data_IF_193433177869
#
_entry.id   IF_193433177869
#
_cell.length_a   1.000
_cell.length_b   1.000
_cell.length_c   1.000
_cell.angle_alpha   90.00
_cell.angle_beta   90.00
_cell.angle_gamma   90.00
#
_symmetry.space_group_name_H-M   'P 1'
#
loop_
_entity.id
_entity.type
_entity.pdbx_description
1 polymer ?
#
# COMPACT_ATOMS: atom_id res chain seq x y z
N UNK A 1 32.14 -37.97 -45.00
CA UNK A 1 32.48 -36.98 -43.73
C UNK A 1 32.09 -36.45 -43.54
N UNK A 2 30.64 -35.77 -43.21
CA UNK A 2 30.67 -34.56 -43.09
C UNK A 2 30.82 -33.62 -41.69
N UNK A 3 31.30 -32.38 -42.62
CA UNK A 3 31.42 -31.36 -41.49
C UNK A 3 31.12 -30.80 -40.62
N UNK A 4 31.20 -31.19 -39.39
CA UNK A 4 30.51 -30.34 -38.54
C UNK A 4 30.75 -28.48 -38.66
N UNK A 5 29.84 -27.74 -39.30
CA UNK A 5 30.09 -26.57 -38.93
C UNK A 5 29.15 -26.03 -36.82
N UNK A 6 30.48 -25.86 -35.85
CA UNK A 6 30.59 -25.15 -34.84
C UNK A 6 29.87 -24.01 -34.75
N UNK A 7 28.45 -23.80 -34.53
CA UNK A 7 27.38 -22.89 -33.91
C UNK A 7 28.24 -21.81 -32.87
N UNK A 8 28.62 -21.17 -32.91
CA UNK A 8 28.94 -20.12 -31.48
C UNK A 8 28.19 -19.74 -31.36
N UNK A 9 27.58 -19.60 -30.12
CA UNK A 9 26.15 -18.87 -29.65
C UNK A 9 26.78 -16.72 -29.76
N UNK A 10 25.97 -16.07 -30.22
CA UNK A 10 26.41 -14.78 -29.91
C UNK A 10 26.60 -14.21 -28.71
N UNK A 11 27.80 -14.03 -28.15
CA UNK A 11 27.56 -13.17 -26.81
C UNK A 11 26.93 -11.73 -26.95
N UNK A 12 26.02 -12.17 -26.04
CA UNK A 12 25.12 -11.26 -26.06
C UNK A 12 26.02 -9.77 -25.41
N UNK A 13 26.25 -8.60 -26.03
CA UNK A 13 26.64 -7.24 -25.46
C UNK A 13 25.51 -7.41 -24.68
N UNK A 14 26.15 -7.34 -23.08
CA UNK A 14 25.66 -6.83 -21.94
C UNK A 14 26.09 -5.21 -21.83
N UNK A 15 25.20 -4.52 -22.13
CA UNK A 15 25.10 -2.81 -21.92
C UNK A 15 25.85 -2.27 -20.44
N UNK A 16 26.98 -1.75 -20.85
CA UNK A 16 27.63 -1.06 -19.93
C UNK A 16 26.31 -0.57 -18.64
N UNK A 17 27.10 -1.17 -17.33
CA UNK A 17 26.07 -0.42 -16.09
C UNK A 17 25.67 1.19 -16.03
N UNK A 18 24.23 1.42 -15.90
CA UNK A 18 24.31 3.06 -16.14
C UNK A 18 24.83 3.44 -15.20
N UNK A 19 24.87 5.51 -15.18
CA UNK A 19 25.60 5.84 -14.06
C UNK A 19 24.77 6.22 -12.95
N UNK A 20 25.25 5.83 -11.84
CA UNK A 20 24.54 5.99 -10.53
C UNK A 20 24.08 7.67 -10.00
N UNK A 21 22.73 7.72 -9.90
CA UNK A 21 22.28 8.95 -8.76
C UNK A 21 22.99 9.54 -8.18
N UNK A 22 23.44 10.89 -8.49
CA UNK A 22 23.94 11.44 -7.09
C UNK A 22 22.79 12.77 -6.90
N UNK A 23 23.52 13.33 -5.79
CA UNK A 23 23.06 13.98 -5.16
C UNK A 23 23.59 15.74 -5.73
N UNK A 24 22.72 16.34 -5.89
CA UNK A 24 23.78 17.27 -7.09
C UNK A 24 23.88 18.78 -5.47
N UNK A 25 23.23 18.66 -4.01
CA UNK A 25 23.50 19.49 -3.56
C UNK A 25 23.96 18.58 -2.47
N UNK A 26 25.35 19.22 -1.57
CA UNK A 26 25.64 18.70 -0.31
C UNK A 26 24.43 17.61 0.60
N UNK A 27 24.49 16.58 0.78
CA UNK A 27 23.23 16.03 1.84
C UNK A 27 23.01 17.12 3.13
N UNK A 28 21.92 17.23 3.27
CA UNK A 28 21.26 18.39 4.53
C UNK A 28 21.60 17.42 5.57
N UNK A 29 21.66 18.15 6.70
CA UNK A 29 21.42 17.70 7.33
C UNK A 29 20.04 17.30 7.83
N UNK A 30 19.70 16.33 9.10
CA UNK A 30 18.40 16.22 9.81
C UNK A 30 17.74 17.64 10.20
N UNK A 31 16.95 18.00 9.78
CA UNK A 31 15.94 19.13 10.28
C UNK A 31 15.16 18.58 11.78
N UNK A 32 15.57 18.74 12.51
CA UNK A 32 14.65 18.39 14.11
C UNK A 32 15.00 19.47 15.04
N UNK A 33 15.28 20.87 14.57
CA UNK A 33 14.72 22.29 15.63
C UNK A 33 14.16 22.86 15.18
N UNK A 34 12.99 23.84 15.67
CA UNK A 34 12.36 24.41 15.06
C UNK A 34 13.19 25.55 14.63
N UNK A 35 14.01 26.31 14.53
CA UNK A 35 14.75 27.74 13.73
C UNK A 35 15.53 26.81 12.46
N UNK A 36 15.59 25.74 12.22
CA UNK A 36 15.85 25.09 11.00
C UNK A 36 14.81 24.63 10.11
N UNK A 37 13.60 23.96 10.95
CA UNK A 37 12.18 23.85 10.54
C UNK A 37 11.83 25.39 9.78
N UNK A 38 11.90 25.82 10.43
CA UNK A 38 11.27 27.38 10.22
C UNK A 38 11.64 28.07 9.15
N UNK A 39 13.13 28.07 9.53
CA UNK A 39 14.14 28.76 7.72
C UNK A 39 14.19 27.30 6.63
N UNK A 40 13.72 26.46 7.12
CA UNK A 40 13.16 25.19 5.45
C UNK A 40 11.84 25.90 5.02
N UNK A 41 10.92 25.73 5.63
CA UNK A 41 9.45 26.46 5.03
C UNK A 41 9.21 27.47 4.67
N UNK A 42 10.54 28.55 5.12
CA UNK A 42 10.81 29.72 4.16
C UNK A 42 11.27 29.29 3.05
N UNK A 43 12.06 28.34 2.85
CA UNK A 43 12.91 28.21 1.25
C UNK A 43 12.15 27.61 0.37
N UNK A 44 11.27 26.03 0.89
CA UNK A 44 9.70 25.84 0.46
C UNK A 44 8.58 26.88 -0.13
N UNK A 45 8.24 28.01 0.85
CA UNK A 45 7.69 29.10 0.01
C UNK A 45 8.19 29.93 -0.67
N UNK A 46 9.50 30.03 -0.74
CA UNK A 46 10.09 31.16 -1.80
C UNK A 46 10.73 30.52 -2.83
N UNK A 47 10.54 28.66 -3.09
CA UNK A 47 10.45 27.82 -4.10
C UNK A 47 9.31 28.04 -4.97
N UNK A 48 9.33 27.48 -6.66
CA UNK A 48 8.81 27.73 -7.47
C UNK A 48 8.47 26.29 -8.01
N UNK A 49 7.22 25.74 -8.92
CA UNK A 49 6.85 24.80 -9.47
C UNK A 49 6.56 23.73 -7.89
N UNK A 50 6.21 22.78 -8.77
CA UNK A 50 5.88 21.69 -8.07
C UNK A 50 6.80 21.05 -6.15
N UNK A 51 6.73 20.31 -5.83
CA UNK A 51 7.15 19.49 -5.07
C UNK A 51 7.49 18.51 -4.79
N UNK A 52 8.49 17.60 -4.50
CA UNK A 52 8.66 16.44 -4.43
C UNK A 52 8.93 15.81 -3.06
N UNK A 53 8.22 15.02 -2.55
CA UNK A 53 7.52 14.56 -1.54
C UNK A 53 7.84 12.89 -1.33
N UNK A 54 8.40 12.44 -0.20
CA UNK A 54 8.18 11.18 0.41
C UNK A 54 8.43 10.77 1.51
N UNK A 55 7.93 10.08 2.13
CA UNK A 55 8.22 9.46 4.03
C UNK A 55 8.70 8.17 3.91
N UNK A 56 9.56 8.50 4.81
CA UNK A 56 10.08 6.80 5.58
C UNK A 56 9.22 6.54 7.14
N UNK A 57 9.21 5.16 7.10
CA UNK A 57 8.36 4.66 8.47
C UNK A 57 8.87 3.14 8.58
N UNK A 58 9.30 2.84 10.07
CA UNK A 58 9.76 1.91 10.41
C UNK A 58 9.05 0.62 10.35
N UNK A 59 8.26 0.00 9.14
CA UNK A 59 7.45 -0.89 8.83
C UNK A 59 8.10 -2.30 9.12
N UNK A 60 7.31 -3.09 9.84
CA UNK A 60 8.37 -4.38 10.73
C UNK A 60 9.10 -4.34 12.14
N UNK A 61 9.12 -2.57 12.33
CA UNK A 61 9.97 -2.53 13.73
C UNK A 61 9.06 -1.85 14.77
N UNK A 62 7.78 -1.22 13.86
CA UNK A 62 7.12 -0.32 14.76
C UNK A 62 5.42 -0.64 14.74
N UNK A 63 4.64 -0.82 15.20
CA UNK A 63 3.28 -0.73 15.33
C UNK A 63 2.53 0.32 14.41
N UNK A 64 2.80 1.62 14.58
CA UNK A 64 2.27 2.58 13.90
C UNK A 64 3.42 2.83 12.92
N UNK A 65 1.91 3.32 12.00
CA UNK A 65 2.60 3.99 10.33
C UNK A 65 2.78 4.86 10.27
N UNK A 66 2.89 5.74 11.56
CA UNK A 66 3.65 7.42 11.23
C UNK A 66 4.89 7.07 10.81
N UNK A 67 4.96 8.45 10.19
CA UNK A 67 6.73 9.02 9.40
C UNK A 67 7.32 9.12 10.69
N UNK A 68 8.66 8.51 9.72
CA UNK A 68 9.75 8.60 10.73
C UNK A 68 10.75 9.69 10.33
N UNK A 69 10.86 9.86 8.79
CA UNK A 69 11.54 10.60 8.10
C UNK A 69 10.47 11.36 6.81
N UNK A 70 10.49 12.94 6.82
CA UNK A 70 9.55 13.35 5.63
C UNK A 70 10.93 13.70 4.57
N UNK A 71 10.90 13.69 3.41
CA UNK A 71 11.28 14.13 2.25
C UNK A 71 10.60 15.69 1.55
N UNK A 72 11.78 16.72 1.70
CA UNK A 72 10.80 17.49 0.67
C UNK A 72 12.16 17.90 -0.63
N UNK A 73 12.18 18.35 -1.87
CA UNK A 73 12.23 19.00 -2.80
C UNK A 73 11.63 19.51 -3.11
N UNK A 74 11.70 20.76 -3.23
CA UNK A 74 11.47 22.03 -4.40
C UNK A 74 12.71 22.75 -5.06
N UNK A 75 12.30 23.45 -6.75
CA UNK A 75 13.13 24.04 -7.24
C UNK A 75 13.34 25.30 -6.11
N UNK A 76 14.61 25.51 -5.72
CA UNK A 76 15.17 26.72 -5.35
C UNK A 76 15.18 26.60 -3.60
N UNK A 77 14.75 25.60 -3.07
CA UNK A 77 14.12 25.04 -1.73
C UNK A 77 15.73 24.34 -1.38
N UNK A 78 16.47 23.43 -2.10
CA UNK A 78 17.00 22.13 -1.88
C UNK A 78 16.22 20.96 -1.40
N UNK A 79 17.06 20.19 -0.92
CA UNK A 79 16.37 19.12 -0.15
C UNK A 79 16.42 19.17 1.07
N UNK A 80 14.97 18.86 1.68
CA UNK A 80 14.63 19.12 3.41
C UNK A 80 14.95 17.87 3.56
N UNK A 81 15.60 17.32 4.51
CA UNK A 81 15.18 16.07 5.70
C UNK A 81 14.66 16.17 6.72
N UNK A 82 13.33 16.17 6.92
CA UNK A 82 12.28 16.65 8.36
C UNK A 82 12.19 15.68 9.27
N UNK A 83 12.55 15.78 10.38
CA UNK A 83 12.44 14.42 11.54
C UNK A 83 10.42 14.72 12.06
N UNK A 84 10.14 14.17 11.26
CA UNK A 84 8.42 14.88 12.42
C UNK A 84 8.40 14.00 13.69
N UNK A 85 9.35 13.25 14.06
CA UNK A 85 9.09 13.16 15.95
C UNK A 85 9.64 14.33 16.81
N UNK A 86 10.10 14.98 16.07
CA UNK A 86 10.99 16.42 16.94
C UNK A 86 9.64 17.29 16.85
N UNK A 87 8.49 17.41 16.30
CA UNK A 87 7.40 18.17 16.62
C UNK A 87 6.11 17.94 16.45
N UNK A 88 5.28 19.05 17.00
CA UNK A 88 3.87 18.49 16.83
C UNK A 88 3.11 17.87 16.28
N UNK A 89 3.27 18.51 14.87
CA UNK A 89 2.73 18.60 13.54
C UNK A 89 3.59 19.49 12.55
N UNK A 90 3.90 18.97 11.15
CA UNK A 90 4.09 19.63 10.04
C UNK A 90 3.09 20.65 9.43
N UNK A 91 2.56 21.15 10.11
CA UNK A 91 1.19 22.36 8.90
C UNK A 91 1.87 23.63 8.95
N UNK A 92 2.86 24.28 9.22
CA UNK A 92 3.55 25.33 8.73
C UNK A 92 4.49 24.91 7.30
N UNK A 93 4.67 23.45 6.96
CA UNK A 93 4.76 22.99 6.03
C UNK A 93 4.61 22.58 4.61
N UNK A 94 2.97 22.63 5.37
CA UNK A 94 2.14 22.47 4.20
C UNK A 94 1.38 23.70 4.00
N UNK A 95 1.42 25.22 4.79
CA UNK A 95 1.15 26.48 4.58
C UNK A 95 2.54 26.80 3.36
N UNK A 96 3.32 26.68 3.70
CA UNK A 96 4.81 26.92 3.22
C UNK A 96 4.97 26.15 1.62
N UNK A 97 4.42 24.97 1.48
CA UNK A 97 3.66 24.26 -0.18
C UNK A 97 2.51 25.08 -0.49
N UNK A 98 1.66 25.62 0.07
CA UNK A 98 0.53 26.33 -0.37
C UNK A 98 -0.18 25.20 -1.37
N UNK A 99 -0.84 25.77 -2.82
CA UNK A 99 -1.40 25.74 -3.74
C UNK A 99 -0.77 24.71 -4.90
N UNK A 100 0.80 24.31 -4.42
CA UNK A 100 2.16 23.58 -5.75
C UNK A 100 1.29 22.04 -5.73
N UNK A 101 1.50 21.94 -7.02
CA UNK A 101 1.26 20.50 -6.77
C UNK A 101 2.25 19.50 -6.24
N UNK A 102 1.96 18.16 -5.54
CA UNK A 102 2.88 17.22 -4.76
C UNK A 102 2.81 16.37 -5.61
N UNK A 103 4.48 15.91 -5.98
CA UNK A 103 5.08 14.35 -6.94
C UNK A 103 5.53 13.72 -5.56
N UNK A 104 4.40 12.54 -5.58
CA UNK A 104 4.40 11.20 -4.83
C UNK A 104 5.32 10.63 -5.95
N UNK A 105 5.96 9.20 -5.49
CA UNK A 105 5.90 7.70 -5.76
C UNK A 105 5.00 7.14 -5.56
N UNK A 106 4.04 6.31 -5.39
CA UNK A 106 3.24 5.37 -5.07
C UNK A 106 2.48 6.25 -3.73
N UNK A 107 1.73 7.24 -3.97
CA UNK A 107 1.70 7.65 -3.52
C UNK A 107 0.78 7.51 -2.22
N UNK A 108 -0.70 6.10 -2.20
CA UNK A 108 -1.30 5.78 -1.49
C UNK A 108 -0.33 4.62 0.01
N UNK A 109 0.82 4.70 -0.19
CA UNK A 109 1.93 4.15 0.87
C UNK A 109 2.02 5.82 1.46
N UNK A 110 2.12 6.89 1.32
CA UNK A 110 2.89 8.41 2.41
C UNK A 110 1.59 8.79 2.30
N UNK A 111 0.30 8.94 1.69
CA UNK A 111 -0.79 9.90 2.00
C UNK A 111 -1.19 9.55 2.91
N UNK A 112 -1.53 8.47 3.83
CA UNK A 112 -1.88 8.35 5.35
C UNK A 112 -1.24 8.89 6.47
N UNK A 113 0.26 8.60 5.83
CA UNK A 113 0.96 8.95 6.98
C UNK A 113 1.51 10.15 7.18
N UNK A 114 1.39 11.06 6.16
CA UNK A 114 1.48 12.52 5.76
C UNK A 114 0.29 13.14 6.68
N UNK A 115 -0.60 12.83 6.80
CA UNK A 115 -2.17 13.09 7.15
C UNK A 115 -2.18 13.29 8.27
N UNK A 116 -1.74 12.35 9.01
CA UNK A 116 -1.26 12.32 10.70
C UNK A 116 -0.48 13.25 10.96
N UNK A 117 0.50 13.79 9.94
CA UNK A 117 1.18 15.03 10.88
C UNK A 117 1.25 16.18 10.32
N UNK A 118 -0.43 16.88 9.76
CA UNK A 118 -0.89 17.83 9.64
C UNK A 118 -0.20 17.97 7.77
N UNK A 119 0.34 17.22 6.85
CA UNK A 119 0.33 17.53 5.64
C UNK A 119 -0.74 16.78 4.40
N UNK A 120 -1.27 17.82 3.09
CA UNK A 120 -2.41 17.22 3.29
C UNK A 120 -2.07 17.96 1.48
N UNK A 121 -1.92 17.53 0.46
CA UNK A 121 -2.18 17.79 -0.94
C UNK A 121 -3.14 18.18 -1.59
N UNK A 122 -3.74 19.27 -2.24
CA UNK A 122 -4.38 20.16 -2.86
C UNK A 122 -4.50 19.70 -4.15
N UNK A 123 -3.37 19.20 -4.82
CA UNK A 123 -3.32 18.65 -6.09
C UNK A 123 -1.44 17.81 -6.21
N UNK A 124 -1.95 16.28 -6.65
CA UNK A 124 -1.43 15.43 -6.53
C UNK A 124 -0.70 15.00 -8.34
N UNK A 125 0.63 14.69 -7.86
CA UNK A 125 1.26 13.24 -9.55
C UNK A 125 1.36 12.47 -8.41
N UNK A 126 1.03 11.56 -9.10
CA UNK A 126 1.54 10.21 -8.56
C UNK A 126 2.54 9.33 -9.72
N UNK A 127 3.59 9.25 -9.68
CA UNK A 127 4.76 8.93 -10.75
C UNK A 127 4.64 7.07 -10.66
N UNK A 128 4.15 6.58 -9.86
CA UNK A 128 3.61 4.88 -10.32
C UNK A 128 2.83 4.82 -10.76
N UNK A 129 1.45 5.60 -10.45
CA UNK A 129 0.04 5.56 -11.16
C UNK A 129 0.40 5.71 -12.49
N UNK A 130 0.82 6.87 -12.60
CA UNK A 130 0.84 7.50 -13.97
C UNK A 130 1.66 6.57 -15.15
N UNK A 131 3.29 5.80 -14.32
CA UNK A 131 3.85 4.90 -15.44
C UNK A 131 2.98 3.51 -15.43
N UNK A 132 1.66 3.01 -14.61
CA UNK A 132 0.87 2.04 -14.55
C UNK A 132 -0.26 2.37 -16.17
N UNK A 133 -0.50 3.67 -16.19
CA UNK A 133 -1.47 3.96 -17.37
C UNK A 133 -0.65 4.21 -18.33
N UNK A 134 0.52 4.31 -18.29
CA UNK A 134 1.62 3.68 -19.47
C UNK A 134 1.84 2.70 -19.94
N UNK A 135 1.23 1.60 -19.06
CA UNK A 135 1.74 0.46 -19.63
C UNK A 135 3.09 -0.17 -19.30
N UNK A 136 3.90 0.77 -18.67
CA UNK A 136 5.21 0.42 -18.29
C UNK A 136 6.03 -0.57 -17.69
N UNK A 137 6.47 -1.47 -18.17
CA UNK A 137 6.94 -3.10 -17.81
C UNK A 137 7.36 -3.47 -16.60
N UNK A 138 7.84 -2.00 -15.68
CA UNK A 138 8.20 -2.28 -14.61
C UNK A 138 8.49 -0.37 -14.03
N UNK A 139 7.11 -0.05 -13.05
CA UNK A 139 6.89 1.00 -12.26
C UNK A 139 6.77 1.57 -11.34
N UNK A 140 8.21 1.08 -10.29
CA UNK A 140 8.56 1.10 -9.48
C UNK A 140 10.28 2.25 -9.82
N UNK A 141 10.00 3.27 -8.48
CA UNK A 141 11.10 4.45 -8.66
C UNK A 141 12.59 4.61 -9.24
N UNK A 142 13.51 3.16 -9.17
CA UNK A 142 14.46 3.12 -9.25
C UNK A 142 13.75 2.41 -10.95
N UNK A 143 13.04 2.22 -11.16
CA UNK A 143 12.89 1.46 -12.81
C UNK A 143 12.71 2.80 -13.55
N UNK A 144 11.63 3.95 -13.15
CA UNK A 144 11.29 4.86 -13.98
C UNK A 144 12.48 5.94 -13.63
N UNK A 145 13.27 5.78 -13.02
CA UNK A 145 14.63 6.84 -12.97
C UNK A 145 15.59 5.90 -14.43
N UNK A 146 15.58 4.50 -14.40
CA UNK A 146 16.60 4.16 -15.14
C UNK A 146 15.39 4.31 -16.43
N UNK A 147 14.58 4.09 -16.54
CA UNK A 147 13.57 4.48 -17.81
C UNK A 147 13.25 5.67 -18.34
N UNK A 148 13.53 6.61 -17.86
CA UNK A 148 13.51 8.26 -18.16
C UNK A 148 14.49 8.76 -18.31
N UNK A 149 15.59 8.66 -17.50
CA UNK A 149 16.64 9.15 -16.95
C UNK A 149 17.97 8.52 -17.28
N UNK A 150 18.03 7.25 -17.31
CA UNK A 150 19.18 6.69 -17.87
C UNK A 150 20.20 6.96 -16.98
N UNK A 151 19.54 6.90 -15.65
CA UNK A 151 20.64 6.62 -14.30
C UNK A 151 20.00 5.06 -13.19
N UNK A 152 20.81 4.88 -12.84
CA UNK A 152 20.70 3.88 -11.51
C UNK A 152 20.33 4.00 -10.45
N UNK A 153 19.33 3.65 -9.78
CA UNK A 153 19.05 4.21 -8.13
C UNK A 153 19.21 2.79 -7.20
N UNK A 154 20.13 3.20 -5.96
CA UNK A 154 20.28 2.15 -5.42
C UNK A 154 19.38 1.80 -4.34
N UNK A 155 19.10 0.52 -4.62
CA UNK A 155 18.04 0.03 -3.89
C UNK A 155 18.35 -0.64 -2.35
N UNK A 156 18.81 -0.08 -1.18
CA UNK A 156 19.82 0.23 -0.12
C UNK A 156 18.28 0.65 0.88
N UNK A 157 18.47 -0.11 1.91
CA UNK A 157 17.78 0.72 3.36
C UNK A 157 16.48 0.81 3.63
N UNK A 158 15.48 0.44 2.57
CA UNK A 158 14.13 0.71 1.98
C UNK A 158 13.14 -0.22 3.37
N UNK A 159 14.38 -1.35 4.01
CA UNK A 159 13.74 -1.91 5.35
C UNK A 159 14.02 -1.78 6.67
N UNK A 160 14.76 -0.46 6.31
CA UNK A 160 15.43 -0.37 8.12
C UNK A 160 14.12 0.34 8.97
N UNK A 161 14.81 -0.19 10.16
CA UNK A 161 14.48 0.66 11.16
C UNK A 161 14.30 2.05 11.08
N UNK A 162 13.65 2.72 10.32
CA UNK A 162 13.40 4.01 11.15
C UNK A 162 13.29 5.07 11.89
N UNK A 163 12.72 4.22 12.75
CA UNK A 163 12.72 4.59 14.03
C UNK A 163 13.98 4.51 14.91
N UNK A 164 15.29 4.01 14.34
CA UNK A 164 16.59 4.45 14.88
C UNK A 164 16.63 6.44 14.75
N UNK A 165 17.48 6.56 16.03
CA UNK A 165 17.97 8.15 16.17
C UNK A 165 19.55 7.60 17.20
N UNK A 166 20.43 8.68 16.67
CA UNK A 166 20.42 9.30 15.44
C UNK A 166 20.35 8.78 13.60
N UNK A 167 19.79 9.01 12.88
CA UNK A 167 19.91 8.47 11.36
C UNK A 167 20.98 8.30 10.85
N UNK A 168 21.69 7.50 10.16
CA UNK A 168 22.55 7.23 9.83
C UNK A 168 22.82 7.63 8.32
N UNK A 169 24.17 8.48 8.04
CA UNK A 169 23.95 9.12 7.22
C UNK A 169 23.93 8.28 5.80
N UNK A 170 24.14 7.03 5.33
CA UNK A 170 23.97 6.47 4.11
C UNK A 170 22.03 6.12 4.32
N UNK A 171 21.52 6.26 5.26
CA UNK A 171 20.04 6.04 5.04
C UNK A 171 19.55 7.43 4.55
N UNK A 172 20.02 9.00 5.43
CA UNK A 172 19.62 9.94 5.07
C UNK A 172 20.28 10.31 3.59
N UNK A 173 21.24 9.80 2.92
CA UNK A 173 21.21 9.86 1.30
C UNK A 173 20.83 9.31 0.67
N UNK A 174 20.10 7.75 0.57
CA UNK A 174 19.03 6.87 0.33
C UNK A 174 17.89 8.16 0.75
N UNK A 175 17.22 8.43 1.14
CA UNK A 175 16.15 8.79 1.54
C UNK A 175 16.00 10.43 0.67
N UNK A 176 17.24 10.78 0.54
CA UNK A 176 17.30 12.16 -0.27
C UNK A 176 17.32 12.08 -1.81
N UNK A 177 18.17 11.06 -2.11
CA UNK A 177 17.77 10.30 -3.96
C UNK A 177 16.71 10.02 -3.79
N UNK A 178 15.65 9.75 -2.99
CA UNK A 178 14.64 9.44 -3.53
C UNK A 178 13.09 10.23 -3.81
N UNK A 179 13.55 11.80 -3.44
CA UNK A 179 13.07 13.02 -3.99
C UNK A 179 13.88 13.66 -5.05
N UNK A 180 15.10 13.15 -5.06
CA UNK A 180 16.27 14.12 -5.90
C UNK A 180 15.43 14.64 -7.60
N UNK A 181 14.81 13.70 -7.85
CA UNK A 181 14.88 13.46 -9.52
C UNK A 181 13.37 13.33 -9.93
N UNK A 182 12.35 13.87 -8.92
CA UNK A 182 10.53 13.33 -9.14
C UNK A 182 10.38 14.37 -10.15
N UNK A 183 10.44 15.97 -9.64
CA UNK A 183 10.57 16.69 -10.53
C UNK A 183 10.55 16.82 -11.92
N UNK A 184 11.81 16.03 -12.25
CA UNK A 184 12.13 15.35 -14.14
C UNK A 184 11.33 14.74 -14.08
N UNK A 185 11.07 13.72 -13.63
CA UNK A 185 10.61 12.58 -13.79
C UNK A 185 8.88 12.47 -14.22
N UNK A 186 8.30 13.79 -13.35
CA UNK A 186 7.15 14.07 -13.39
C UNK A 186 6.86 14.34 -14.91
N UNK A 187 8.00 15.91 -15.03
CA UNK A 187 7.96 16.73 -16.66
C UNK A 187 7.97 15.46 -17.82
N UNK A 188 8.25 14.58 -17.76
CA UNK A 188 8.76 13.65 -18.42
C UNK A 188 7.62 12.27 -18.84
N UNK A 189 7.08 11.68 -17.76
CA UNK A 189 5.65 11.52 -17.38
C UNK A 189 4.66 12.32 -18.21
N UNK A 190 4.40 13.06 -17.34
CA UNK A 190 3.79 13.99 -18.06
C UNK A 190 3.26 14.35 -19.63
N UNK A 191 4.26 14.42 -20.62
CA UNK A 191 4.67 14.25 -21.74
C UNK A 191 4.33 13.18 -22.51
N UNK A 192 4.63 12.11 -21.59
CA UNK A 192 4.43 10.81 -22.50
C UNK A 192 2.85 10.52 -21.88
N UNK A 193 2.00 11.37 -20.31
CA UNK A 193 0.69 11.20 -20.54
C UNK A 193 -0.43 11.79 -21.48
N UNK A 194 0.38 12.70 -22.33
CA UNK A 194 -0.25 14.03 -23.28
C UNK A 194 -0.24 13.28 -24.64
N UNK A 195 0.88 12.56 -24.68
CA UNK A 195 1.55 12.03 -25.82
C UNK A 195 0.59 11.14 -26.47
N UNK A 196 0.05 10.19 -25.39
CA UNK A 196 -0.76 8.85 -25.22
C UNK A 196 -2.42 9.38 -24.99
N UNK A 197 -2.89 10.62 -25.09
CA UNK A 197 -4.12 10.85 -24.70
C UNK A 197 -4.41 10.07 -23.22
N UNK A 198 -3.73 9.84 -21.96
CA UNK A 198 -3.77 9.63 -21.09
C UNK A 198 -3.50 10.54 -20.14
N UNK A 199 -3.46 11.42 -20.09
CA UNK A 199 -3.57 12.89 -19.23
C UNK A 199 -4.55 13.22 -18.47
N UNK A 200 -5.66 12.65 -18.97
CA UNK A 200 -7.06 13.10 -18.03
C UNK A 200 -7.41 12.28 -17.34
N UNK A 201 -6.78 10.52 -17.89
CA UNK A 201 -7.28 9.76 -16.84
C UNK A 201 -6.29 9.88 -15.45
N UNK A 202 -5.26 10.19 -15.73
CA UNK A 202 -4.04 10.41 -14.80
C UNK A 202 -4.42 11.48 -13.92
N UNK A 203 -5.11 12.46 -14.28
CA UNK A 203 -5.67 13.79 -13.79
C UNK A 203 -6.69 13.33 -12.59
N UNK A 204 -7.65 12.47 -13.34
CA UNK A 204 -8.71 11.98 -12.63
C UNK A 204 -8.70 10.82 -11.71
N UNK A 205 -7.29 10.23 -11.56
CA UNK A 205 -6.90 9.22 -11.06
C UNK A 205 -6.18 10.01 -9.42
N UNK A 206 -5.80 10.85 -9.93
CA UNK A 206 -4.88 11.74 -9.22
C UNK A 206 -5.91 12.52 -8.21
N UNK A 207 -6.55 13.33 -8.70
CA UNK A 207 -8.01 13.93 -7.74
C UNK A 207 -8.49 13.28 -6.60
N UNK A 208 -8.99 11.39 -7.57
CA UNK A 208 -9.14 10.62 -6.29
C UNK A 208 -8.23 10.10 -5.40
N UNK A 209 -7.00 10.68 -5.45
CA UNK A 209 -6.17 10.45 -4.15
C UNK A 209 -6.09 11.66 -2.89
N UNK A 210 -6.54 12.57 -3.49
CA UNK A 210 -6.38 13.81 -2.36
C UNK A 210 -7.52 13.78 -1.32
N UNK A 211 -8.63 12.64 -1.42
CA UNK A 211 -9.60 12.11 -0.37
C UNK A 211 -8.78 11.15 0.38
N UNK A 212 -7.75 10.34 -0.32
CA UNK A 212 -7.15 8.82 0.31
C UNK A 212 -7.06 8.60 1.68
N UNK A 213 -7.45 8.50 2.67
CA UNK A 213 -7.57 7.70 3.87
C UNK A 213 -6.65 6.99 4.16
N UNK A 214 -6.30 5.75 3.38
CA UNK A 214 -6.20 4.45 3.72
C UNK A 214 -6.93 3.47 3.34
N UNK A 215 -6.33 1.88 3.24
CA UNK A 215 -7.47 1.02 2.77
C UNK A 215 -8.66 0.49 4.14
N UNK A 216 -9.62 0.31 3.83
CA UNK A 216 -10.46 -0.15 4.71
C UNK A 216 -10.09 -0.90 5.30
N UNK A 217 -10.00 -1.55 6.99
CA UNK A 217 -9.45 -1.60 7.66
C UNK A 217 -10.13 -3.18 7.56
N UNK A 218 -9.90 -4.25 7.46
CA UNK A 218 -10.37 -5.42 7.26
C UNK A 218 -10.77 -6.20 8.50
N UNK A 219 -11.90 -6.42 8.44
CA UNK A 219 -12.49 -7.08 9.59
C UNK A 219 -11.88 -8.15 9.69
N UNK A 220 -11.67 -8.89 11.09
CA UNK A 220 -10.95 -9.93 11.79
C UNK A 220 -10.06 -10.29 11.46
N UNK A 221 -9.47 -9.35 11.49
CA UNK A 221 -7.70 -9.70 10.99
C UNK A 221 -6.38 -10.52 11.67
N UNK A 222 -7.73 -11.10 12.78
CA UNK A 222 -6.84 -12.63 14.00
C UNK A 222 -7.01 -13.96 12.95
N UNK A 223 -7.83 -13.51 11.78
CA UNK A 223 -7.93 -14.59 11.08
C UNK A 223 -7.11 -15.41 9.78
N UNK A 224 -5.78 -14.49 9.97
CA UNK A 224 -4.81 -14.19 9.20
C UNK A 224 -3.46 -14.94 10.05
N UNK A 225 -3.56 -15.29 11.49
CA UNK A 225 -3.16 -15.98 12.58
C UNK A 225 -2.60 -17.13 11.44
N UNK A 226 -1.08 -16.97 11.95
CA UNK A 226 -0.03 -18.23 11.03
C UNK A 226 -0.64 -19.72 11.43
N UNK A 227 -1.26 -20.96 10.75
CA UNK A 227 -1.56 -22.06 11.60
C UNK A 227 -3.09 -21.98 12.03
N UNK A 228 -3.79 -20.82 11.83
CA UNK A 228 -5.27 -20.74 11.89
C UNK A 228 -6.17 -22.24 11.97
N UNK A 229 -6.07 -22.86 10.55
CA UNK A 229 -6.48 -23.62 10.14
C UNK A 229 -6.25 -25.46 11.03
N UNK A 230 -5.07 -24.57 11.80
CA UNK A 230 -5.47 -25.83 13.57
C UNK A 230 -5.98 -25.90 14.73
N UNK A 231 -6.30 -24.66 14.55
CA UNK A 231 -7.54 -24.40 15.87
C UNK A 231 -8.69 -24.90 15.04
N UNK A 232 -9.19 -26.34 15.82
CA UNK A 232 -10.25 -26.94 15.56
C UNK A 232 -11.29 -26.66 16.46
N UNK A 233 -12.64 -26.46 15.90
CA UNK A 233 -13.46 -25.67 16.79
C UNK A 233 -14.16 -24.13 17.09
N UNK A 234 -15.46 -24.01 17.34
CA UNK A 234 -15.48 -22.16 17.39
C UNK A 234 -14.63 -21.77 18.79
N UNK A 235 -14.94 -22.56 19.45
CA UNK A 235 -14.43 -21.94 20.93
C UNK A 235 -13.20 -21.73 20.90
N UNK A 236 -12.13 -22.61 20.06
CA UNK A 236 -10.65 -22.66 19.88
C UNK A 236 -10.62 -21.30 18.93
N UNK A 237 -11.33 -21.10 18.17
CA UNK A 237 -11.40 -19.69 17.34
C UNK A 237 -11.48 -18.50 18.25
N UNK A 238 -12.55 -18.76 19.34
CA UNK A 238 -13.02 -17.56 19.45
C UNK A 238 -12.02 -17.15 20.74
N UNK A 239 -11.22 -18.37 21.70
CA UNK A 239 -10.13 -18.14 22.42
C UNK A 239 -8.46 -17.25 21.73
N UNK A 240 -8.02 -18.08 20.21
CA UNK A 240 -7.47 -17.23 18.97
C UNK A 240 -7.66 -15.39 18.75
N UNK A 241 -8.94 -15.42 18.61
CA UNK A 241 -9.40 -14.05 18.63
C UNK A 241 -9.12 -13.24 19.63
N UNK A 242 -9.63 -13.49 20.96
CA UNK A 242 -9.20 -13.01 22.11
C UNK A 242 -8.11 -12.75 22.44
N UNK A 243 -7.16 -13.84 22.49
CA UNK A 243 -5.35 -13.97 22.70
C UNK A 243 -5.13 -12.97 21.44
N UNK A 244 -5.27 -12.75 20.24
CA UNK A 244 -4.73 -12.17 19.16
C UNK A 244 -4.94 -10.77 19.44
N UNK A 245 -6.67 -10.36 19.97
CA UNK A 245 -7.00 -8.93 20.13
C UNK A 245 -5.92 -8.16 20.82
N UNK A 246 -5.88 -9.24 22.52
CA UNK A 246 -4.97 -8.44 22.99
C UNK A 246 -3.62 -8.48 22.85
N UNK A 247 -3.16 -9.12 22.04
CA UNK A 247 -1.35 -9.21 21.59
C UNK A 247 -1.70 -7.48 20.50
N UNK A 248 -2.43 -7.30 19.97
CA UNK A 248 -3.12 -6.12 18.91
C UNK A 248 -2.59 -4.90 19.73
N UNK A 249 -3.97 -5.20 21.32
CA UNK A 249 -3.65 -3.86 21.61
C UNK A 249 -2.48 -3.50 22.74
N UNK A 250 -1.77 -4.66 22.98
CA UNK A 250 -0.36 -4.30 23.80
C UNK A 250 0.67 -3.73 22.89
N UNK A 251 0.79 -4.30 21.68
CA UNK A 251 1.70 -3.93 20.22
C UNK A 251 1.36 -2.38 19.83
N UNK A 252 0.22 -2.25 20.20
CA UNK A 252 -0.37 -1.00 19.82
C UNK A 252 0.15 0.14 20.87
N UNK A 253 -0.12 -0.23 22.31
CA UNK A 253 0.37 0.72 23.30
C UNK A 253 1.86 0.72 23.51
N UNK A 254 2.49 -0.39 23.46
CA UNK A 254 3.74 -0.27 23.38
C UNK A 254 4.87 0.31 22.01
N UNK A 255 3.83 0.17 20.75
CA UNK A 255 4.97 1.24 19.60
C UNK A 255 5.60 -0.14 18.54
N UNK A 256 5.07 -1.48 18.98
CA UNK A 256 6.04 -2.73 18.82
C UNK A 256 4.97 -3.51 17.66
N UNK A 257 6.27 -4.37 16.60
CA UNK A 257 5.37 -5.03 15.98
C UNK A 257 4.88 -6.18 17.04
N UNK A 258 3.43 -7.12 16.85
CA UNK A 258 2.32 -7.89 17.16
C UNK A 258 4.10 -9.21 17.28
N UNK A 259 3.75 -9.63 16.31
CA UNK A 259 5.16 -10.83 16.51
C UNK A 259 6.25 -10.64 17.79
N UNK A 260 6.79 -9.50 18.00
CA UNK A 260 7.75 -9.48 19.42
C UNK A 260 6.69 -9.68 20.59
N UNK A 261 5.95 -9.45 20.63
CA UNK A 261 4.84 -9.34 21.62
C UNK A 261 4.67 -10.75 21.94
N UNK A 262 3.95 -11.88 21.35
CA UNK A 262 3.62 -12.93 21.10
C UNK A 262 3.39 -13.42 19.56
N UNK A 263 4.35 -14.56 19.37
CA UNK A 263 4.12 -15.33 18.07
C UNK A 263 3.19 -15.63 17.86
N UNK A 264 2.51 -16.29 16.50
CA UNK A 264 1.46 -16.57 16.01
C UNK A 264 1.48 -18.15 16.61
N UNK A 265 2.13 -19.30 17.10
CA UNK A 265 2.37 -20.09 16.92
C UNK A 265 1.74 -20.21 18.70
N UNK A 266 2.75 -19.34 19.16
CA UNK A 266 2.02 -19.02 20.73
C UNK A 266 0.26 -19.04 20.95
N UNK A 267 -0.10 -17.55 19.93
CA UNK A 267 -1.11 -17.68 20.23
C UNK A 267 -2.03 -19.06 20.14
N UNK A 268 -1.53 -20.00 19.33
CA UNK A 268 -2.60 -21.43 19.09
C UNK A 268 -2.20 -22.28 20.12
N UNK A 269 -0.77 -22.34 21.04
CA UNK A 269 -0.48 -22.84 21.54
C UNK A 269 -1.37 -22.76 22.78
N UNK A 270 -0.98 -21.82 23.22
CA UNK A 270 -2.51 -21.50 24.36
C UNK A 270 -4.04 -21.08 24.27
N UNK A 271 -4.23 -21.08 23.09
CA UNK A 271 -5.80 -21.60 22.53
C UNK A 271 -5.97 -22.16 22.50
N UNK A 272 -5.27 -23.76 22.56
CA UNK A 272 -5.66 -24.89 22.42
C UNK A 272 -5.42 -25.63 23.86
N UNK A 273 -4.22 -25.26 24.86
CA UNK A 273 -4.18 -25.65 26.66
C UNK A 273 -5.68 -24.99 26.89
N UNK A 274 -5.87 -23.58 26.79
CA UNK A 274 -7.13 -22.76 27.62
C UNK A 274 -6.78 -22.84 28.76
N UNK A 275 -5.63 -22.35 29.52
CA UNK A 275 -5.07 -22.61 30.87
C UNK A 275 -6.02 -21.30 31.48
N UNK A 276 -6.33 -21.66 32.71
CA UNK A 276 -7.46 -21.21 33.18
C UNK A 276 -7.38 -20.64 34.38
N UNK A 277 -5.81 -20.60 34.74
CA UNK A 277 -4.80 -20.09 36.00
C UNK A 277 -3.46 -19.35 35.85
N UNK A 278 -3.11 -18.84 36.35
CA UNK A 278 -1.46 -18.47 36.36
C UNK A 278 -0.25 -19.31 36.33
N UNK A 279 -0.59 -20.44 36.90
CA UNK A 279 0.55 -21.69 37.14
C UNK A 279 0.16 -22.53 35.81
N UNK A 280 -0.84 -23.02 35.31
CA UNK A 280 -1.08 -23.40 33.46
C UNK A 280 -0.65 -22.60 32.74
N UNK A 281 -1.01 -21.41 32.85
CA UNK A 281 -0.43 -20.04 31.70
C UNK A 281 1.33 -20.61 31.89
N UNK A 282 1.90 -20.25 33.00
CA UNK A 282 3.25 -20.48 33.11
C UNK A 282 4.14 -21.67 32.32
N UNK A 283 3.19 -22.55 32.61
CA UNK A 283 3.89 -23.89 32.06
C UNK A 283 3.84 -24.14 30.76
N UNK A 284 3.72 -23.43 30.14
CA UNK A 284 3.01 -23.60 28.14
C UNK A 284 4.76 -22.98 28.42
N UNK A 285 5.58 -23.21 26.65
CA UNK A 285 6.71 -23.16 26.17
C UNK A 285 6.65 -21.65 25.95
N UNK A 286 5.81 -20.96 25.46
CA UNK A 286 6.18 -19.59 25.49
C UNK A 286 6.32 -18.73 26.47
N UNK A 287 5.86 -19.33 27.41
CA UNK A 287 5.97 -18.69 29.12
C UNK A 287 7.59 -18.43 29.51
N UNK A 288 8.14 -19.45 28.62
CA UNK A 288 9.88 -19.43 29.25
C UNK A 288 10.28 -18.42 29.02
N UNK A 289 10.08 -17.62 27.92
CA UNK A 289 10.65 -16.22 27.06
C UNK A 289 9.93 -14.91 28.20
N UNK A 290 10.81 -14.28 28.02
CA UNK A 290 10.68 -12.90 29.03
C UNK A 290 9.70 -11.88 28.89
N UNK A 291 9.38 -11.98 27.01
CA UNK A 291 8.84 -10.78 26.58
C UNK A 291 7.26 -11.42 26.91
N UNK A 292 6.75 -12.60 26.45
CA UNK A 292 5.46 -13.13 26.83
C UNK A 292 5.14 -13.32 28.42
N UNK A 293 6.23 -13.59 29.21
CA UNK A 293 5.71 -13.29 30.45
C UNK A 293 5.93 -12.27 30.91
N UNK A 294 6.32 -11.27 30.85
CA UNK A 294 5.48 -10.11 31.23
C UNK A 294 4.13 -9.65 31.18
N UNK A 295 3.43 -10.17 29.93
CA UNK A 295 1.91 -9.89 29.96
C UNK A 295 0.83 -10.84 30.68
N UNK A 296 1.69 -11.56 31.51
CA UNK A 296 0.49 -12.67 32.11
C UNK A 296 -0.90 -13.01 32.32
N UNK A 297 -0.88 -11.65 32.81
CA UNK A 297 -2.55 -11.17 33.13
C UNK A 297 -3.36 -10.89 31.59
N UNK A 298 -2.74 -10.01 31.06
CA UNK A 298 -3.33 -10.01 29.90
C UNK A 298 -3.66 -10.84 28.99
N UNK A 299 -3.26 -11.93 29.14
CA UNK A 299 -3.16 -12.94 28.58
C UNK A 299 -4.00 -13.81 29.32
N UNK A 300 -4.12 -14.32 30.64
CA UNK A 300 -5.01 -14.73 31.10
C UNK A 300 -6.76 -14.14 31.18
N UNK A 301 -7.00 -12.53 31.61
CA UNK A 301 -8.06 -12.30 31.11
C UNK A 301 -8.36 -12.47 29.68
N UNK A 302 -7.55 -12.49 28.48
CA UNK A 302 -8.25 -12.83 27.31
C UNK A 302 -8.86 -14.49 27.46
N UNK A 303 -8.03 -15.25 27.96
CA UNK A 303 -8.49 -16.36 28.05
C UNK A 303 -10.21 -16.59 28.53
N UNK A 304 -10.02 -15.86 29.62
CA UNK A 304 -11.20 -15.84 30.45
C UNK A 304 -12.16 -15.48 29.78
N UNK A 305 -11.86 -13.97 28.30
CA UNK A 305 -12.85 -13.18 27.80
C UNK A 305 -13.36 -14.27 26.49
N UNK A 306 -12.63 -15.12 26.10
CA UNK A 306 -12.83 -16.13 25.43
C UNK A 306 -13.33 -17.51 25.87
N UNK A 307 -13.18 -17.51 27.21
CA UNK A 307 -13.82 -18.94 27.21
C UNK A 307 -15.71 -18.43 28.11
N UNK A 308 -15.49 -17.04 27.99
CA UNK A 308 -16.86 -16.82 28.60
C UNK A 308 -17.88 -16.91 27.57
N UNK A 309 -17.55 -16.26 26.15
CA UNK A 309 -18.35 -16.28 24.71
C UNK A 309 -19.30 -17.05 24.85
N UNK A 310 -20.54 -16.45 24.32
CA UNK A 310 -21.92 -17.23 24.49
C UNK A 310 -21.48 -18.32 22.99
N UNK A 311 -22.21 -19.46 22.96
CA UNK A 311 -22.21 -20.17 21.75
C UNK A 311 -22.66 -19.79 20.43
N UNK A 312 -23.52 -18.73 20.35
CA UNK A 312 -23.35 -17.55 19.25
C UNK A 312 -22.73 -16.54 18.99
N UNK A 313 -22.16 -15.68 20.09
CA UNK A 313 -20.92 -14.90 19.93
C UNK A 313 -19.92 -15.62 19.30
N UNK A 314 -19.68 -17.23 19.43
CA UNK A 314 -17.77 -17.37 18.93
C UNK A 314 -18.01 -17.24 17.37
N UNK A 315 -16.73 -17.12 16.99
CA UNK A 315 -16.75 -17.03 15.47
C UNK A 315 -16.76 -18.39 14.67
N UNK A 316 -17.17 -17.82 13.81
CA UNK A 316 -17.71 -19.00 12.64
C UNK A 316 -16.35 -19.41 11.41
N UNK A 317 -16.26 -20.81 11.81
CA UNK A 317 -15.02 -21.53 11.20
C UNK A 317 -14.77 -20.98 9.65
N UNK A 318 -15.99 -20.55 9.12
CA UNK A 318 -15.97 -19.84 7.68
C UNK A 318 -16.07 -18.18 8.24
N UNK A 319 -15.09 -17.25 7.79
CA UNK A 319 -15.74 -16.30 7.77
C UNK A 319 -17.29 -15.58 6.71
N UNK A 320 -17.40 -14.79 7.40
CA UNK A 320 -19.12 -14.27 6.24
C UNK A 320 -18.17 -13.19 5.61
N UNK A 321 -18.35 -13.80 4.33
CA UNK A 321 -17.70 -12.97 3.40
C UNK A 321 -18.72 -11.81 3.06
N UNK A 322 -19.05 -10.72 3.17
CA UNK A 322 -19.36 -9.75 1.79
C UNK A 322 -19.09 -9.99 0.90
N UNK A 323 -20.04 -9.84 -0.05
CA UNK A 323 -19.87 -9.74 -1.47
C UNK A 323 -19.94 -11.02 -2.08
N UNK A 324 -19.63 -11.27 -3.42
CA UNK A 324 -20.03 -12.66 -4.14
C UNK A 324 -18.64 -13.73 -4.12
N UNK A 325 -19.07 -14.99 -4.03
CA UNK A 325 -18.31 -15.80 -3.56
C UNK A 325 -16.95 -16.27 -4.46
N UNK A 326 -16.17 -16.89 -4.06
CA UNK A 326 -15.03 -17.28 -4.86
C UNK A 326 -15.62 -17.47 -6.39
N UNK A 327 -15.11 -17.52 -7.76
CA UNK A 327 -15.95 -17.25 -8.93
C UNK A 327 -15.12 -18.94 -9.45
N UNK A 328 -14.46 -19.68 -8.86
CA UNK A 328 -14.37 -21.27 -8.98
C UNK A 328 -15.37 -22.33 -8.97
N UNK A 329 -16.50 -21.45 -8.19
CA UNK A 329 -17.58 -22.44 -8.08
C UNK A 329 -18.68 -21.95 -9.07
N UNK A 330 -18.86 -20.69 -9.57
CA UNK A 330 -20.16 -20.07 -9.50
C UNK A 330 -20.20 -21.24 -11.44
N UNK A 331 -19.66 -21.66 -12.18
CA UNK A 331 -19.66 -22.49 -13.56
C UNK A 331 -20.80 -23.47 -12.76
N UNK A 332 -20.63 -24.03 -11.89
CA UNK A 332 -21.38 -25.04 -11.13
C UNK A 332 -22.41 -24.80 -10.39
N UNK A 333 -22.17 -23.53 -9.54
CA UNK A 333 -23.64 -23.05 -8.94
C UNK A 333 -24.81 -22.24 -9.49
N UNK A 334 -23.77 -21.25 -9.88
CA UNK A 334 -24.46 -20.06 -10.54
C UNK A 334 -23.91 -19.23 -12.38
N UNK A 335 -24.47 -20.44 -12.46
CA UNK A 335 -24.02 -21.11 -14.79
C UNK A 335 -23.92 -19.20 -15.28
N UNK A 336 -25.18 -18.42 -15.05
CA UNK A 336 -25.77 -17.37 -15.50
C UNK A 336 -24.67 -16.68 -14.97
N UNK A 337 -24.16 -16.00 -14.07
CA UNK A 337 -23.44 -15.10 -13.43
C UNK A 337 -21.64 -15.42 -13.47
N UNK A 338 -21.73 -16.94 -13.96
CA UNK A 338 -20.10 -17.23 -14.07
C UNK A 338 -19.86 -17.05 -16.21
N UNK A 339 -21.31 -16.88 -16.83
CA UNK A 339 -21.15 -16.57 -18.17
C UNK A 339 -21.22 -14.57 -18.28
N UNK A 340 -22.13 -14.07 -17.09
CA UNK A 340 -22.04 -12.78 -17.39
C UNK A 340 -19.99 -12.51 -16.84
N UNK A 341 -19.28 -13.14 -16.10
CA UNK A 341 -18.25 -12.86 -15.62
C UNK A 341 -17.20 -13.07 -16.58
N UNK A 342 -17.23 -14.15 -17.28
CA UNK A 342 -16.79 -14.54 -18.61
C UNK A 342 -16.54 -13.14 -19.94
N UNK A 343 -17.75 -12.80 -20.35
CA UNK A 343 -18.10 -11.98 -20.89
C UNK A 343 -17.48 -10.91 -21.12
N UNK A 344 -18.08 -10.28 -19.88
CA UNK A 344 -17.40 -8.76 -18.93
C UNK A 344 -15.86 -8.84 -19.03
N UNK A 345 -14.93 -9.93 -18.89
CA UNK A 345 -13.71 -10.30 -18.46
C UNK A 345 -13.05 -10.31 -20.41
N UNK A 346 -14.05 -10.38 -21.07
CA UNK A 346 -13.48 -10.51 -22.11
C UNK A 346 -13.59 -8.94 -23.00
N UNK A 347 -14.61 -8.52 -22.37
CA UNK A 347 -15.24 -7.10 -22.86
C UNK A 347 -13.29 -6.38 -22.22
N UNK A 348 -13.25 -6.34 -21.18
CA UNK A 348 -12.44 -4.89 -20.49
C UNK A 348 -11.10 -5.70 -20.65
N UNK A 349 -10.82 -7.21 -21.54
CA UNK A 349 -9.62 -7.28 -22.13
C UNK A 349 -9.19 -6.48 -22.94
N UNK A 350 -10.35 -6.54 -24.37
CA UNK A 350 -10.31 -5.89 -25.63
C UNK A 350 -10.37 -4.44 -25.34
N UNK A 351 -10.95 -3.83 -24.18
CA UNK A 351 -10.78 -2.58 -24.21
C UNK A 351 -9.18 -2.01 -23.45
N UNK A 352 -9.07 -2.62 -22.59
CA UNK A 352 -7.80 -2.54 -22.30
C UNK A 352 -6.17 -2.73 -22.96
N UNK A 353 -6.50 -3.75 -24.13
CA UNK A 353 -5.95 -3.98 -25.78
C UNK A 353 -5.78 -2.94 -26.75
N UNK A 354 -6.69 -2.25 -26.41
CA UNK A 354 -7.39 -1.17 -27.68
C UNK A 354 -6.59 0.35 -26.96
N UNK A 355 -6.58 0.34 -25.79
CA UNK A 355 -5.74 1.49 -25.29
C UNK A 355 -4.29 1.28 -24.33
N UNK A 356 -3.90 0.47 -24.86
CA UNK A 356 -2.45 0.28 -24.07
C UNK A 356 -2.30 0.40 -22.81
N UNK A 357 -3.13 -0.57 -21.80
CA UNK A 357 -2.51 -0.73 -20.07
C UNK A 357 -3.30 -1.62 -19.49
N UNK A 358 -3.05 -2.16 -18.44
CA UNK A 358 -3.21 -3.59 -17.70
C UNK A 358 -4.87 -3.49 -17.60
N UNK A 359 -5.14 -4.14 -17.24
CA UNK A 359 -6.98 -4.95 -17.16
C UNK A 359 -7.19 -4.17 -15.58
N UNK A 360 -6.38 -4.46 -15.15
CA UNK A 360 -5.98 -4.27 -13.46
C UNK A 360 -6.56 -2.80 -13.06
N UNK A 361 -5.78 -1.57 -14.16
CA UNK A 361 -6.00 -0.65 -13.95
C UNK A 361 -6.81 0.21 -15.00
N UNK A 362 -7.28 -0.63 -16.08
CA UNK A 362 -8.81 0.05 -16.20
C UNK A 362 -10.08 0.08 -15.16
N UNK A 363 -9.66 -1.17 -14.88
CA UNK A 363 -10.94 -1.21 -13.75
C UNK A 363 -10.71 -2.22 -13.08
N UNK A 364 -10.90 -2.38 -11.47
CA UNK A 364 -10.66 -2.94 -10.81
C UNK A 364 -11.91 -4.57 -10.70
N UNK A 365 -10.94 -5.99 -10.91
CA UNK A 365 -11.56 -6.81 -11.18
C UNK A 365 -12.54 -7.57 -10.18
N UNK A 366 -12.60 -6.74 -9.13
CA UNK A 366 -13.36 -6.63 -7.70
C UNK A 366 -14.92 -6.36 -8.15
N UNK A 367 -14.95 -5.06 -9.11
CA UNK A 367 -15.98 -4.41 -9.44
C UNK A 367 -16.77 -5.11 -10.23
N UNK A 368 -15.99 -5.38 -11.18
CA UNK A 368 -16.64 -6.67 -12.32
C UNK A 368 -16.97 -7.78 -11.82
N UNK A 369 -16.46 -8.15 -10.99
CA UNK A 369 -16.82 -9.62 -10.25
C UNK A 369 -17.82 -9.18 -9.68
N UNK A 370 -18.30 -8.13 -8.77
CA UNK A 370 -19.88 -7.56 -7.91
C UNK A 370 -20.66 -7.31 -9.01
N UNK A 371 -20.52 -6.89 -9.73
CA UNK A 371 -21.32 -6.42 -11.67
C UNK A 371 -21.68 -7.54 -12.18
N UNK A 372 -21.37 -8.34 -12.26
CA UNK A 372 -21.15 -9.73 -12.72
C UNK A 372 -21.76 -10.89 -11.94
N UNK A 373 -21.62 -10.57 -10.71
CA UNK A 373 -22.67 -11.35 -9.68
C UNK A 373 -24.07 -10.89 -9.72
N UNK A 374 -24.24 -9.75 -9.11
CA UNK A 374 -25.83 -9.36 -9.35
C UNK A 374 -25.46 -7.66 -10.03
N UNK A 375 -26.29 -8.14 -11.20
CA UNK A 375 -26.25 -6.87 -11.98
C UNK A 375 -27.13 -5.78 -11.38
N UNK A 376 -26.96 -4.66 -11.86
CA UNK A 376 -28.86 -3.67 -12.30
C UNK A 376 -30.07 -4.45 -12.53
N UNK A 377 -31.02 -4.10 -11.69
CA UNK A 377 -32.29 -4.95 -12.54
C UNK A 377 -32.65 -4.56 -13.81
N UNK A 378 -31.98 -2.89 -14.34
CA UNK A 378 -31.75 -3.11 -16.02
C UNK A 378 -30.27 -2.86 -16.22
N UNK A 379 -29.43 -3.99 -16.30
CA UNK A 379 -28.07 -3.58 -17.42
C UNK A 379 -28.21 -2.74 -18.24
N UNK A 380 -28.72 -1.57 -18.42
CA UNK A 380 -28.64 -0.79 -19.23
C UNK A 380 -27.12 0.39 -19.23
N UNK A 381 -26.56 0.62 -20.16
CA UNK A 381 -25.15 1.99 -19.74
C UNK A 381 -25.35 2.68 -18.82
N UNK A 382 -26.90 3.25 -18.62
CA UNK A 382 -27.00 4.28 -17.34
C UNK A 382 -26.84 3.77 -16.32
N UNK A 383 -27.31 2.50 -15.79
CA UNK A 383 -27.75 1.90 -14.48
C UNK A 383 -25.89 0.98 -14.34
N UNK A 384 -25.42 0.71 -14.87
CA UNK A 384 -24.49 0.08 -15.17
C UNK A 384 -23.31 1.21 -14.54
N UNK A 385 -23.50 2.39 -15.56
CA UNK A 385 -22.04 3.43 -15.18
C UNK A 385 -22.37 3.54 -13.54
N UNK A 386 -23.84 3.70 -13.03
CA UNK A 386 -24.07 4.59 -11.96
C UNK A 386 -23.56 3.60 -10.90
N UNK A 387 -23.76 2.19 -11.16
CA UNK A 387 -23.23 0.93 -10.29
C UNK A 387 -21.48 1.20 -10.23
N UNK A 388 -20.91 1.42 -11.36
CA UNK A 388 -19.91 1.51 -11.27
C UNK A 388 -19.18 2.88 -10.05
N UNK A 389 -19.59 3.93 -10.36
CA UNK A 389 -19.25 5.32 -10.29
C UNK A 389 -19.37 5.01 -8.62
N UNK A 390 -21.05 4.74 -7.62
CA UNK A 390 -20.97 4.42 -6.55
C UNK A 390 -20.42 3.44 -6.01
N UNK A 391 -19.68 2.30 -6.82
CA UNK A 391 -18.53 1.59 -6.24
C UNK A 391 -16.98 1.91 -6.26
N UNK A 392 -17.01 2.87 -6.79
CA UNK A 392 -15.69 4.16 -6.65
C UNK A 392 -14.74 4.06 -7.73
N UNK A 393 -15.54 3.81 -9.26
CA UNK A 393 -15.07 3.48 -10.59
C UNK A 393 -14.78 4.56 -11.22
N UNK A 394 -13.70 5.50 -11.50
CA UNK A 394 -13.33 6.91 -11.61
C UNK A 394 -14.21 7.73 -12.98
N UNK A 395 -14.85 8.81 -13.72
CA UNK A 395 -15.10 8.85 -14.64
C UNK A 395 -14.70 8.46 -16.01
N UNK A 396 -13.47 8.33 -16.19
CA UNK A 396 -12.81 7.70 -17.23
C UNK A 396 -13.29 6.24 -17.41
N UNK A 397 -12.84 5.86 -16.38
CA UNK A 397 -13.40 4.25 -16.55
C UNK A 397 -14.74 3.77 -16.77
N UNK A 398 -15.25 4.75 -15.82
CA UNK A 398 -17.17 4.20 -16.33
C UNK A 398 -17.41 4.63 -17.98
N UNK A 399 -16.26 5.79 -18.62
CA UNK A 399 -16.96 6.25 -20.06
C UNK A 399 -16.92 5.02 -20.80
N UNK A 400 -15.04 4.56 -20.50
CA UNK A 400 -14.53 3.17 -21.17
C UNK A 400 -15.07 2.12 -21.20
N UNK A 401 -15.79 1.83 -20.24
CA UNK A 401 -16.49 0.34 -19.89
C UNK A 401 -17.78 0.40 -19.91
N UNK A 402 -18.46 1.13 -19.43
CA UNK A 402 -19.83 1.21 -18.81
C UNK A 402 -21.07 0.30 -20.14
N UNK A 403 -20.42 0.66 -21.81
CA UNK A 403 -21.39 0.17 -22.90
C UNK A 403 -20.79 -1.28 -23.00
N UNK A 404 -19.72 -1.67 -22.68
CA UNK A 404 -19.39 -3.03 -22.89
C UNK A 404 -19.51 -3.96 -22.15
N UNK A 405 -19.73 -3.64 -20.84
CA UNK A 405 -20.02 -3.68 -20.12
C UNK A 405 -21.71 -4.51 -19.66
N UNK A 406 -22.59 -3.36 -19.84
CA UNK A 406 -23.70 -3.53 -19.96
C UNK A 406 -24.33 -4.70 -21.01
N UNK A 407 -23.45 -4.56 -21.98
CA UNK A 407 -23.86 -5.40 -23.16
C UNK A 407 -23.19 -6.88 -22.95
N UNK A 408 -22.18 -7.04 -22.23
CA UNK A 408 -21.41 -8.08 -21.37
C UNK A 408 -22.54 -8.93 -20.23
N UNK A 409 -23.72 -7.95 -19.00
CA UNK A 409 -24.29 -8.66 -18.42
C UNK A 409 -25.66 -8.69 -19.21
N UNK A 410 -26.06 -8.76 -20.08
CA UNK A 410 -27.43 -9.21 -20.81
C UNK A 410 -27.27 -10.72 -20.78
N UNK A 411 -28.72 -11.11 -20.90
CA UNK A 411 -28.65 -12.66 -20.58
C UNK A 411 -28.68 -13.26 -21.87
#
# INVERSE_FOLDING_TARGET
MSSSASDTPGSEEVAPPLPRLQLRDPLPPVIDTVDDYVNYCARVSLGSGPVALDAERASGYRYSQRAYLVQVRRDGSGTGLVDPIAFDDLTDLDEAIGDAEWILHAATQDLPCLAEIGLRPTALFDTELAGRLLNLPRVGLASLVEHYLGLSLAKEHSAADWSTRPLPEPWLEYAALDVEVLIELRNLIEADLERTGKREWAAQDFEALLSFTGAPQREERWRRTSGIHRARGRRTLGLVRAIWEARDRIAEQRDTTPGRILPDASILEIAREAPRDASALRQLSVMRSRGPRRFVQEWLDAVEEGLALAEDELPHSTPNREGPPPPRAWADKHPEAAARLAAAREAVARIAEQNDLPTENLISPGLVRALAWEPPSTPDVAHVGDALAEAGARPWQVELVATDLAAALQP
#
